data_IF_613015924503
#
_entry.id   IF_613015924503
#
_cell.length_a   1.000
_cell.length_b   1.000
_cell.length_c   1.000
_cell.angle_alpha   90.00
_cell.angle_beta   90.00
_cell.angle_gamma   90.00
#
_symmetry.space_group_name_H-M   'P 1'
#
loop_
_entity.id
_entity.type
_entity.pdbx_description
1 polymer ?
#
# COMPACT_ATOMS: atom_id res chain seq x y z
N UNK A 1 32.81 -5.11 24.30
CA UNK A 1 31.52 -6.23 23.33
C UNK A 1 30.17 -5.05 23.22
N UNK A 2 30.28 -3.81 22.41
CA UNK A 2 28.64 -3.18 22.54
C UNK A 2 27.82 -4.38 22.15
N UNK A 3 26.35 -3.81 22.68
CA UNK A 3 25.46 -4.46 22.31
C UNK A 3 24.67 -3.34 20.97
N UNK A 4 24.29 -3.49 20.04
CA UNK A 4 24.00 -2.25 19.20
C UNK A 4 22.80 -1.76 20.35
N UNK A 5 22.47 -0.69 20.31
CA UNK A 5 21.71 0.16 21.16
C UNK A 5 19.71 -1.06 20.76
N UNK A 6 18.58 -0.86 22.04
CA UNK A 6 17.66 -1.18 21.18
C UNK A 6 17.39 -0.43 20.06
N UNK A 7 16.96 -0.94 18.74
CA UNK A 7 16.29 -0.58 17.56
C UNK A 7 15.30 -0.09 17.95
N UNK A 8 15.01 1.31 18.21
CA UNK A 8 13.51 1.96 18.27
C UNK A 8 13.42 1.21 17.12
N UNK A 9 12.15 0.91 16.81
CA UNK A 9 11.32 0.53 16.04
C UNK A 9 10.71 2.17 15.99
N UNK A 10 10.79 3.35 15.64
CA UNK A 10 10.66 4.64 14.77
C UNK A 10 9.21 4.28 14.33
N UNK A 11 7.78 4.35 14.36
CA UNK A 11 6.89 3.84 13.25
C UNK A 11 7.76 4.90 12.36
N UNK A 12 8.54 5.19 11.64
CA UNK A 12 9.13 5.91 10.64
C UNK A 12 8.16 6.22 9.29
N UNK A 13 6.77 6.16 9.88
CA UNK A 13 5.99 6.18 9.33
C UNK A 13 4.64 7.73 9.19
N UNK A 14 3.88 7.81 9.18
CA UNK A 14 2.62 8.86 9.12
C UNK A 14 1.56 8.00 10.41
N UNK A 15 0.96 8.24 11.15
CA UNK A 15 -0.40 7.71 12.02
C UNK A 15 -1.24 6.69 10.96
N UNK A 16 -1.20 5.50 10.66
CA UNK A 16 -1.99 4.78 9.61
C UNK A 16 -3.27 4.58 10.85
N UNK A 17 -4.35 5.68 9.72
CA UNK A 17 -5.67 5.91 10.55
C UNK A 17 -5.98 6.27 8.96
N UNK A 18 -7.42 5.46 9.02
CA UNK A 18 -8.40 5.49 7.33
C UNK A 18 -8.99 7.32 7.48
N UNK A 19 -8.11 8.05 6.49
CA UNK A 19 -8.55 9.14 6.36
C UNK A 19 -7.38 10.03 6.42
N UNK A 20 -6.28 9.67 7.46
CA UNK A 20 -5.15 10.58 7.51
C UNK A 20 -4.67 10.66 6.74
N UNK A 21 -3.41 11.64 7.27
CA UNK A 21 -2.33 11.77 5.85
C UNK A 21 -1.08 11.21 6.07
N UNK A 22 -1.11 10.56 5.22
CA UNK A 22 0.42 9.84 4.85
C UNK A 22 1.72 10.75 4.30
N UNK A 23 2.78 9.92 4.15
CA UNK A 23 4.12 10.46 3.47
C UNK A 23 4.43 10.34 2.13
N UNK A 24 4.57 10.97 1.39
CA UNK A 24 4.80 10.68 -0.33
C UNK A 24 5.54 9.19 -0.02
N UNK A 25 6.78 8.99 0.57
CA UNK A 25 7.15 7.70 0.66
C UNK A 25 6.99 7.12 1.32
N UNK A 26 5.78 6.75 1.89
CA UNK A 26 4.49 6.06 1.75
C UNK A 26 3.47 5.75 1.05
N UNK A 27 3.50 5.97 0.01
CA UNK A 27 2.64 6.09 -1.10
C UNK A 27 3.14 4.71 -1.93
N UNK A 28 1.93 4.00 -2.55
CA UNK A 28 1.89 2.79 -2.45
C UNK A 28 2.28 1.56 -1.54
N UNK A 29 2.30 2.18 -0.15
CA UNK A 29 3.17 1.20 0.76
C UNK A 29 1.57 0.94 1.42
N UNK A 30 1.60 -0.65 1.80
CA UNK A 30 0.49 -0.90 3.14
C UNK A 30 0.79 -0.29 4.67
N UNK A 31 -0.18 0.24 5.34
CA UNK A 31 -0.05 0.31 6.65
C UNK A 31 -0.88 -0.34 7.21
N UNK A 32 -0.72 -1.00 8.43
CA UNK A 32 -1.87 -1.29 9.37
C UNK A 32 -2.27 -0.14 10.87
N UNK A 33 -3.29 -0.15 10.80
CA UNK A 33 -3.98 0.80 12.01
C UNK A 33 -3.96 0.01 13.03
N UNK A 34 -3.74 1.09 14.42
CA UNK A 34 -4.23 0.02 15.85
C UNK A 34 -5.77 -0.62 15.81
N UNK A 35 -6.03 -0.46 15.20
CA UNK A 35 -7.15 -1.80 15.32
C UNK A 35 -7.35 -3.11 14.45
N UNK A 36 -5.78 -2.92 13.83
CA UNK A 36 -5.40 -4.32 12.88
C UNK A 36 -6.11 -3.95 11.49
N UNK A 37 -6.43 -3.05 10.70
CA UNK A 37 -7.46 -2.53 9.70
C UNK A 37 -5.65 -2.04 8.31
N UNK A 38 -6.07 -3.14 7.41
CA UNK A 38 -4.95 -2.52 6.51
C UNK A 38 -5.70 -1.43 5.96
N UNK A 39 -4.24 -0.88 5.56
CA UNK A 39 -5.06 0.76 4.80
C UNK A 39 -3.50 0.81 3.94
N UNK A 40 -3.93 1.63 2.70
CA UNK A 40 -2.43 1.67 1.74
C UNK A 40 -2.75 3.43 1.68
N UNK A 41 -1.64 4.11 1.43
CA UNK A 41 -1.33 5.33 0.89
C UNK A 41 -1.05 5.45 -0.26
N UNK A 42 -2.30 6.40 -0.81
CA UNK A 42 -2.41 6.61 -2.06
C UNK A 42 -2.38 8.41 -2.18
N UNK A 43 -1.83 8.67 -3.21
CA UNK A 43 -1.82 10.27 -3.60
C UNK A 43 -4.14 10.67 -4.03
N UNK A 44 -3.83 11.61 -2.78
CA UNK A 44 -5.45 12.00 -3.17
C UNK A 44 -5.40 12.99 -4.33
N UNK A 45 -4.81 13.58 -5.26
CA UNK A 45 -4.51 14.72 -5.97
C UNK A 45 -4.08 16.01 -5.46
N UNK A 46 -5.14 16.95 -5.21
CA UNK A 46 -5.00 18.04 -4.33
C UNK A 46 -5.14 18.00 -2.36
N UNK A 47 -5.71 16.94 -2.40
CA UNK A 47 -5.55 16.50 -0.62
C UNK A 47 -4.14 16.00 0.00
N UNK A 48 -3.23 15.39 -1.05
CA UNK A 48 -1.97 14.91 -1.13
C UNK A 48 -2.22 13.26 -0.41
N UNK A 49 -1.18 13.09 -0.23
CA UNK A 49 -1.16 11.60 0.59
C UNK A 49 -2.03 10.96 1.57
N UNK A 50 -2.55 9.98 1.37
CA UNK A 50 -3.81 9.74 2.38
C UNK A 50 -3.85 8.32 2.44
N UNK A 51 -3.93 7.88 3.93
CA UNK A 51 -4.06 6.43 4.47
C UNK A 51 -5.90 5.97 3.69
N UNK A 52 -5.92 4.95 2.83
CA UNK A 52 -7.41 4.90 2.40
C UNK A 52 -7.87 2.97 2.71
N UNK A 53 -8.55 2.85 2.68
CA UNK A 53 -9.22 1.44 2.89
C UNK A 53 -8.72 0.85 1.31
N UNK A 54 -7.82 -0.07 0.83
CA UNK A 54 -7.96 -0.56 -0.13
C UNK A 54 -9.00 -2.06 -0.13
N UNK A 55 -9.44 -2.58 -1.22
CA UNK A 55 -10.37 -3.37 -1.75
C UNK A 55 -9.11 -4.59 -1.07
N UNK A 56 -9.75 -6.13 -1.07
CA UNK A 56 -9.20 -7.40 -0.92
C UNK A 56 -7.74 -7.30 -1.19
N UNK A 57 -7.12 -7.65 -0.68
CA UNK A 57 -5.80 -7.97 -0.92
C UNK A 57 -5.24 -9.33 -1.83
N UNK A 58 -5.36 -9.70 -2.71
CA UNK A 58 -4.86 -11.46 -3.21
C UNK A 58 -4.08 -12.22 -2.30
N UNK A 59 -3.33 -11.67 -1.63
CA UNK A 59 -2.02 -11.86 -0.78
C UNK A 59 -0.53 -12.09 -1.77
N UNK A 60 -1.01 -12.20 -3.18
CA UNK A 60 -0.13 -12.69 -3.95
C UNK A 60 0.64 -11.32 -4.67
N UNK A 61 2.17 -11.83 -4.77
CA UNK A 61 3.06 -10.38 -5.73
C UNK A 61 2.58 -10.90 -7.07
N UNK A 62 2.57 -9.80 -8.00
CA UNK A 62 2.30 -9.50 -9.18
C UNK A 62 3.38 -8.37 -9.60
N UNK A 63 4.00 -8.73 -11.02
CA UNK A 63 4.40 -7.56 -11.73
C UNK A 63 3.99 -6.40 -12.38
N UNK A 64 4.03 -5.27 -12.40
CA UNK A 64 2.79 -4.53 -13.32
C UNK A 64 2.85 -4.80 -14.59
N UNK A 65 2.12 -4.34 -15.87
CA UNK A 65 1.18 -5.03 -16.74
C UNK A 65 1.29 -6.19 -16.71
N UNK A 66 0.94 -7.39 -16.02
CA UNK A 66 0.97 -8.73 -15.75
C UNK A 66 -0.51 -8.43 -16.40
N UNK A 67 -1.12 -9.71 -16.57
CA UNK A 67 -2.71 -9.70 -17.02
C UNK A 67 -2.69 -10.09 -15.20
N UNK A 68 -4.45 -9.75 -15.17
CA UNK A 68 -5.29 -9.85 -13.45
C UNK A 68 -6.68 -10.45 -13.69
N UNK A 69 -7.41 -10.94 -12.65
CA UNK A 69 -8.86 -11.29 -13.37
C UNK A 69 -9.65 -10.34 -12.52
N UNK A 70 -10.08 -8.98 -13.08
CA UNK A 70 -11.07 -8.23 -12.24
C UNK A 70 -12.60 -9.14 -12.50
N UNK A 71 -13.36 -9.29 -11.56
CA UNK A 71 -13.52 -8.20 -10.12
C UNK A 71 -12.49 -8.99 -9.04
N UNK A 72 -12.26 -10.29 -9.58
CA UNK A 72 -11.87 -11.45 -8.40
C UNK A 72 -10.28 -10.47 -8.20
N UNK A 73 -9.49 -10.53 -8.77
CA UNK A 73 -8.71 -10.06 -8.38
C UNK A 73 -8.77 -7.80 -8.51
N UNK A 74 -8.44 -7.39 -7.22
CA UNK A 74 -8.64 -6.05 -6.81
C UNK A 74 -7.19 -5.53 -6.62
N UNK A 75 -6.23 -6.00 -4.93
CA UNK A 75 -5.45 -5.50 -4.84
C UNK A 75 -4.14 -6.04 -4.76
N UNK A 76 -3.21 -6.02 -4.77
CA UNK A 76 -1.97 -6.96 -4.58
C UNK A 76 -0.40 -6.43 -4.61
N UNK A 77 0.67 -7.12 -4.00
CA UNK A 77 2.03 -6.28 -4.15
C UNK A 77 2.60 -5.94 -5.26
N UNK A 78 3.34 -5.35 -5.75
CA UNK A 78 4.46 -5.73 -6.67
C UNK A 78 6.24 -6.71 -5.79
N UNK A 79 6.95 -6.88 -6.42
CA UNK A 79 7.96 -7.80 -5.98
C UNK A 79 8.90 -6.64 -5.26
N UNK A 80 8.51 -5.35 -4.96
CA UNK A 80 9.41 -3.82 -4.70
C UNK A 80 8.47 -4.03 -2.97
N UNK A 81 7.23 -4.79 -2.59
CA UNK A 81 6.75 -4.70 -2.08
C UNK A 81 5.41 -3.96 -1.93
N UNK A 82 5.48 -2.91 -3.01
CA UNK A 82 4.56 -1.63 -3.39
C UNK A 82 3.32 -1.69 -3.85
N UNK A 83 2.01 -1.65 -3.23
CA UNK A 83 0.85 -1.85 -3.79
C UNK A 83 0.21 -1.28 -5.15
N UNK A 84 -0.01 -2.50 -5.91
CA UNK A 84 -0.81 -2.47 -6.99
C UNK A 84 -2.06 -2.62 -7.11
N UNK A 85 -2.66 -2.62 -8.16
CA UNK A 85 -3.86 -2.78 -8.31
C UNK A 85 -4.35 -3.55 -10.15
N UNK A 86 -5.81 -3.76 -9.60
CA UNK A 86 -5.93 -4.70 -11.18
C UNK A 86 -7.22 -3.91 -11.32
N UNK A 87 -6.64 -3.54 -13.07
CA UNK A 87 -7.79 -2.52 -13.40
C UNK A 87 -7.61 -2.15 -14.69
N UNK A 88 -7.83 -1.42 -14.93
CA UNK A 88 -8.25 -0.31 -16.80
C UNK A 88 -8.26 -1.30 -17.79
N UNK A 89 -8.40 -0.78 -18.91
CA UNK A 89 -8.88 -1.51 -20.12
C UNK A 89 -8.77 -2.82 -20.68
N UNK A 90 -7.48 -3.18 -20.14
CA UNK A 90 -6.93 -4.46 -20.69
C UNK A 90 -6.57 -5.10 -19.22
N UNK A 91 -7.21 -5.01 -18.28
CA UNK A 91 -7.19 -6.11 -16.92
C UNK A 91 -5.99 -6.20 -16.45
N UNK A 92 -5.07 -5.09 -16.47
CA UNK A 92 -3.48 -5.63 -15.92
C UNK A 92 -3.59 -4.70 -14.64
N UNK A 93 -2.43 -5.57 -13.77
CA UNK A 93 -1.78 -5.17 -12.90
C UNK A 93 -1.12 -3.74 -13.13
N UNK A 94 -1.73 -2.35 -12.38
CA UNK A 94 -0.77 -1.02 -12.42
C UNK A 94 -0.19 -0.60 -11.15
N UNK A 95 0.56 0.60 -11.14
CA UNK A 95 0.93 1.09 -10.11
C UNK A 95 -0.61 1.92 -9.93
N UNK A 96 -0.84 1.70 -8.87
CA UNK A 96 -2.22 2.60 -8.23
C UNK A 96 -2.15 4.04 -7.90
N UNK A 97 -2.38 5.07 -8.47
CA UNK A 97 -2.52 6.63 -8.18
C UNK A 97 -2.33 6.66 -6.66
#
# INVERSE_FOLDING_TARGET
MHAPPPSQVQPSGSLVVQGGQCWESEARSFGTSASGQSLVCIDGGAGGYRWVQHAPNSGEVHNIGDPCNHPDDQVAVDPEGKVIMCGGPNSTWSAGP
#
